data_IF_760495770169
#
_entry.id   IF_760495770169
#
_cell.length_a   1.000
_cell.length_b   1.000
_cell.length_c   1.000
_cell.angle_alpha   90.00
_cell.angle_beta   90.00
_cell.angle_gamma   90.00
#
_symmetry.space_group_name_H-M   'P 1'
#
loop_
_entity.id
_entity.type
_entity.pdbx_description
1 polymer ?
#
# COMPACT_ATOMS: atom_id res chain seq x y z
N UNK A 1 -9.68 5.90 3.29
CA UNK A 1 -8.40 6.60 3.10
C UNK A 1 -8.15 7.03 1.94
N UNK A 2 -7.81 7.86 1.34
CA UNK A 2 -7.31 7.89 -0.19
C UNK A 2 -5.89 7.74 0.20
N UNK A 3 -5.64 6.93 -1.38
CA UNK A 3 -4.59 6.84 -1.29
C UNK A 3 -3.26 8.35 -1.65
N UNK A 4 -4.09 9.36 -2.14
CA UNK A 4 -3.39 10.88 -2.26
C UNK A 4 -3.19 11.57 -1.13
N UNK A 5 -3.83 10.19 0.30
CA UNK A 5 -3.70 11.16 1.68
C UNK A 5 -2.36 10.28 2.41
N UNK A 6 -2.01 9.81 2.03
CA UNK A 6 -0.56 8.09 2.34
C UNK A 6 0.74 9.15 2.08
N UNK A 7 1.53 8.73 2.74
CA UNK A 7 3.20 9.36 2.21
C UNK A 7 3.93 8.38 1.50
N UNK A 8 3.47 8.39 0.51
CA UNK A 8 4.11 8.05 -0.64
C UNK A 8 4.42 8.70 -1.50
N UNK A 9 5.48 7.94 -2.13
CA UNK A 9 6.16 8.78 -3.53
C UNK A 9 5.36 9.27 -4.85
N UNK A 10 5.33 10.58 -5.22
CA UNK A 10 4.70 10.73 -6.41
C UNK A 10 4.20 9.95 -7.62
N UNK A 11 5.33 9.19 -8.18
CA UNK A 11 5.16 8.06 -8.76
C UNK A 11 4.64 7.02 -8.58
N UNK A 12 4.68 6.61 -7.37
CA UNK A 12 3.58 5.63 -6.88
C UNK A 12 2.19 6.18 -6.73
N UNK A 13 2.15 7.25 -6.59
CA UNK A 13 0.71 7.78 -6.05
C UNK A 13 -0.12 7.82 -8.02
N UNK A 14 0.83 8.08 -8.86
CA UNK A 14 0.37 8.82 -9.86
C UNK A 14 -0.01 6.80 -10.84
N UNK A 15 0.96 5.67 -10.26
CA UNK A 15 0.85 4.33 -10.65
C UNK A 15 -0.60 3.78 -10.42
N UNK A 16 -0.82 4.22 -8.79
CA UNK A 16 -1.77 3.57 -8.08
C UNK A 16 -3.16 4.45 -8.81
N UNK A 17 -3.10 5.85 -9.50
CA UNK A 17 -4.51 6.55 -10.04
C UNK A 17 -4.38 5.80 -11.28
N UNK A 18 -3.38 5.73 -12.10
CA UNK A 18 -3.53 4.96 -13.67
C UNK A 18 -4.17 3.38 -13.57
N UNK A 19 -4.00 2.76 -12.50
CA UNK A 19 -4.79 1.57 -12.47
C UNK A 19 -6.18 1.67 -11.52
N UNK A 20 -6.30 2.52 -11.20
CA UNK A 20 -7.75 2.97 -10.54
C UNK A 20 -7.99 2.84 -9.10
N UNK A 21 -6.70 2.58 -7.95
CA UNK A 21 -7.28 2.58 -6.96
C UNK A 21 -7.17 4.04 -6.22
N UNK A 22 -8.38 4.24 -5.79
CA UNK A 22 -8.54 5.37 -5.16
C UNK A 22 -8.63 5.18 -3.59
N UNK A 23 -9.32 4.54 -3.05
CA UNK A 23 -9.14 3.98 -1.75
C UNK A 23 -8.36 3.18 -1.08
N UNK A 24 -7.97 3.24 -0.28
CA UNK A 24 -6.90 2.09 0.44
C UNK A 24 -7.98 1.02 1.15
N UNK A 25 -7.47 0.02 1.00
CA UNK A 25 -8.43 -1.33 1.93
C UNK A 25 -8.03 -1.16 3.33
N UNK A 26 -9.09 -1.49 4.29
CA UNK A 26 -8.45 -1.98 5.55
C UNK A 26 -7.05 -2.67 6.14
N UNK A 27 -6.71 -3.69 4.87
CA UNK A 27 -5.37 -4.43 4.66
C UNK A 27 -3.91 -3.56 4.68
N UNK A 28 -4.22 -2.74 3.42
CA UNK A 28 -3.29 -1.54 3.08
C UNK A 28 -2.76 -0.46 4.43
N UNK A 29 -3.69 0.04 4.58
CA UNK A 29 -3.95 1.01 5.83
C UNK A 29 -3.42 0.33 6.80
N UNK A 30 -3.49 -0.49 7.53
CA UNK A 30 -2.56 -1.70 8.04
C UNK A 30 -1.38 -2.03 8.19
N UNK A 31 -1.15 -2.15 6.77
CA UNK A 31 0.29 -2.58 6.53
C UNK A 31 1.05 -1.92 6.04
N UNK A 32 1.14 -0.52 5.33
CA UNK A 32 1.83 -0.09 4.89
C UNK A 32 2.70 0.98 6.22
N UNK A 33 2.30 1.52 7.45
CA UNK A 33 3.13 1.92 8.78
C UNK A 33 4.04 0.97 8.85
N UNK A 34 3.87 -0.26 9.15
CA UNK A 34 4.62 -1.53 9.71
C UNK A 34 5.67 -1.85 8.47
N UNK A 35 5.33 -1.93 7.36
CA UNK A 35 6.37 -1.97 6.07
C UNK A 35 7.17 -0.86 5.96
N UNK A 36 6.90 0.01 5.99
CA UNK A 36 7.79 1.41 5.89
C UNK A 36 8.38 1.82 7.10
N UNK A 37 7.82 0.93 8.26
CA UNK A 37 9.35 1.13 9.39
C UNK A 37 10.39 -0.08 9.00
N UNK A 38 10.50 -0.98 8.35
CA UNK A 38 11.15 -1.60 7.93
C UNK A 38 10.70 -2.75 9.07
N UNK A 39 9.57 -3.20 9.43
CA UNK A 39 9.41 -4.13 10.07
C UNK A 39 8.35 -5.57 9.73
N UNK A 40 8.83 -6.83 10.11
CA UNK A 40 8.49 -7.95 9.87
C UNK A 40 6.40 -8.02 10.47
N UNK A 41 6.05 -8.00 9.08
CA UNK A 41 4.17 -8.46 9.25
C UNK A 41 4.05 -9.26 8.69
N UNK A 42 3.11 -10.06 9.66
CA UNK A 42 2.16 -10.76 9.21
C UNK A 42 0.56 -10.46 9.06
N UNK A 43 -0.20 -10.45 7.65
CA UNK A 43 -1.28 -9.75 7.68
C UNK A 43 -1.74 -11.00 7.41
N UNK A 44 -3.03 -11.07 7.54
CA UNK A 44 -4.17 -11.94 7.60
C UNK A 44 -6.19 -11.16 7.11
N UNK A 45 -6.17 -11.01 5.74
CA UNK A 45 -7.52 -11.36 4.82
C UNK A 45 -8.02 -11.76 4.29
N UNK A 46 -9.07 -11.58 3.69
CA UNK A 46 -9.85 -12.33 2.72
C UNK A 46 -9.15 -12.18 1.32
N UNK A 47 -9.11 -13.08 0.35
CA UNK A 47 -8.87 -13.00 -1.27
C UNK A 47 -10.07 -11.80 -2.01
N UNK A 48 -9.35 -10.82 -2.18
CA UNK A 48 -10.01 -10.24 -3.28
C UNK A 48 -9.98 -8.47 -2.79
N UNK A 49 -8.72 -8.79 -1.16
CA UNK A 49 -8.79 -7.32 -0.75
C UNK A 49 -8.20 -6.50 -0.84
N UNK A 50 -6.94 -6.65 -1.40
CA UNK A 50 -5.60 -5.98 -1.73
C UNK A 50 -4.31 -6.60 -1.37
N UNK A 51 -4.62 -7.75 -0.76
CA UNK A 51 -3.09 -7.75 0.32
C UNK A 51 -1.85 -7.70 -0.85
N UNK A 52 -2.14 -8.05 -2.21
CA UNK A 52 -0.81 -8.02 -3.28
C UNK A 52 -0.29 -6.39 -3.36
N UNK A 53 -1.53 -5.79 -3.56
CA UNK A 53 -1.01 -4.17 -3.15
C UNK A 53 -0.31 -3.73 -1.88
N UNK A 54 -1.36 -4.27 -0.82
CA UNK A 54 -0.80 -3.94 0.40
C UNK A 54 0.72 -4.71 0.88
N UNK A 55 1.95 -5.21 0.10
CA UNK A 55 2.61 -5.92 0.37
C UNK A 55 3.61 -5.01 -0.71
N UNK A 56 2.90 -5.06 -1.81
CA UNK A 56 3.92 -4.69 -3.28
C UNK A 56 4.45 -3.16 -3.09
N UNK A 57 3.03 -2.28 -3.06
CA UNK A 57 3.57 -0.48 -2.66
C UNK A 57 4.30 -0.22 -2.04
N UNK A 58 4.35 -0.80 -0.17
CA UNK A 58 5.51 -0.67 0.73
C UNK A 58 6.80 -1.34 0.04
N UNK A 59 7.23 -2.45 -0.84
CA UNK A 59 8.48 -3.09 -1.25
C UNK A 59 8.88 -1.97 -2.41
N UNK A 60 8.13 -1.40 -3.35
CA UNK A 60 8.21 -0.54 -4.11
C UNK A 60 8.59 1.11 -4.06
N UNK A 61 7.96 1.17 -2.68
CA UNK A 61 8.52 2.41 -2.25
C UNK A 61 10.15 2.52 -1.33
N UNK A 62 10.69 1.12 -0.69
CA UNK A 62 11.21 1.39 -0.37
C UNK A 62 12.85 1.29 -1.05
N UNK A 63 12.83 1.11 -2.51
CA UNK A 63 13.74 0.37 -3.07
C UNK A 63 13.94 1.42 -4.30
N UNK A 64 12.78 2.33 -4.74
CA UNK A 64 12.93 3.21 -5.28
C UNK A 64 13.58 4.37 -5.13
#
# INVERSE_FOLDING_TARGET
MQFSEMNLMPEILRAVEEIGYTEATDIQIGAFPVMLEGRDLIGRSSTGTGKTAAFGIPIVQMVA
#
